data_IF_354997979180
#
_entry.id   IF_354997979180
#
_cell.length_a   1.000
_cell.length_b   1.000
_cell.length_c   1.000
_cell.angle_alpha   90.00
_cell.angle_beta   90.00
_cell.angle_gamma   90.00
#
_symmetry.space_group_name_H-M   'P 1'
#
loop_
_entity.id
_entity.type
_entity.pdbx_description
1 polymer ?
#
# COMPACT_ATOMS: atom_id res chain seq x y z
N UNK A 1 -0.73 -9.14 -7.97
CA UNK A 1 -0.92 -7.89 -7.35
C UNK A 1 -2.33 -7.48 -7.88
N UNK A 2 -3.10 -6.37 -6.82
CA UNK A 2 -3.92 -5.62 -7.34
C UNK A 2 -4.32 -4.48 -6.17
N UNK A 3 -5.94 -4.60 -6.11
CA UNK A 3 -6.13 -3.60 -5.51
C UNK A 3 -6.84 -3.96 -3.98
N UNK A 4 -6.21 -3.54 -2.93
CA UNK A 4 -7.35 -4.55 -1.64
C UNK A 4 -8.86 -3.90 -1.54
N UNK A 5 -9.73 -4.61 -1.09
CA UNK A 5 -11.28 -4.04 -1.69
C UNK A 5 -11.76 -3.49 -0.39
N UNK A 6 -12.14 -2.20 -0.20
CA UNK A 6 -12.96 -1.07 1.08
C UNK A 6 -13.95 -2.43 1.28
N UNK A 7 -13.67 -1.95 2.74
CA UNK A 7 -14.06 -2.87 3.79
C UNK A 7 -14.00 -4.62 3.97
N UNK A 8 -13.06 -4.56 3.39
CA UNK A 8 -12.61 -6.25 3.13
C UNK A 8 -11.08 -6.94 4.18
N UNK A 9 -10.89 -5.50 5.24
CA UNK A 9 -9.77 -5.94 5.67
C UNK A 9 -10.20 -6.36 7.39
N UNK A 10 -10.04 -7.51 7.81
CA UNK A 10 -10.79 -8.67 8.63
C UNK A 10 -9.65 -8.55 9.54
N UNK A 11 -8.93 -8.26 10.79
CA UNK A 11 -8.18 -8.78 11.60
C UNK A 11 -8.51 -9.59 13.21
N UNK A 12 -8.07 -10.79 12.47
CA UNK A 12 -8.01 -11.83 13.28
C UNK A 12 -7.41 -12.19 14.58
N UNK A 13 -7.42 -13.32 15.28
CA UNK A 13 -6.25 -13.84 16.17
C UNK A 13 -5.15 -14.14 16.08
N UNK A 14 -4.06 -13.45 17.01
CA UNK A 14 -2.37 -14.07 16.39
C UNK A 14 -2.14 -13.38 15.33
N UNK A 15 -2.19 -12.51 15.11
CA UNK A 15 -1.88 -11.35 13.79
C UNK A 15 -1.93 -11.72 12.63
N UNK A 16 -3.19 -12.37 12.67
CA UNK A 16 -3.49 -13.05 10.93
C UNK A 16 -4.59 -11.83 10.54
N UNK A 17 -4.46 -11.38 9.41
CA UNK A 17 -4.94 -10.19 8.71
C UNK A 17 -5.95 -11.37 7.42
N UNK A 18 -7.33 -11.09 7.01
CA UNK A 18 -7.54 -11.49 5.89
C UNK A 18 -8.05 -10.46 4.99
N UNK A 19 -7.98 -10.26 3.79
CA UNK A 19 -8.36 -9.48 2.73
C UNK A 19 -8.75 -9.98 1.45
N UNK A 20 -9.70 -9.02 0.68
CA UNK A 20 -9.80 -9.21 -0.65
C UNK A 20 -8.70 -8.26 -1.30
N UNK A 21 -8.51 -8.55 -2.75
CA UNK A 21 -7.53 -8.23 -3.59
C UNK A 21 -8.58 -8.43 -5.10
N UNK A 22 -8.38 -7.22 -5.89
CA UNK A 22 -9.54 -7.01 -7.00
C UNK A 22 -8.09 -6.69 -8.22
N UNK A 23 -8.46 -7.35 -9.24
CA UNK A 23 -8.07 -7.08 -10.30
C UNK A 23 -9.19 -6.12 -11.48
N UNK A 24 -9.96 -5.77 -10.89
CA UNK A 24 -11.68 -5.73 -11.52
C UNK A 24 -12.22 -6.80 -11.87
N UNK A 25 -12.03 -7.41 -12.81
CA UNK A 25 -13.05 -8.47 -13.37
C UNK A 25 -12.79 -9.75 -12.41
N UNK A 26 -11.92 -9.80 -11.31
CA UNK A 26 -12.25 -10.93 -10.24
C UNK A 26 -11.55 -10.41 -9.05
N UNK A 27 -12.00 -11.53 -7.45
CA UNK A 27 -11.35 -10.88 -6.53
C UNK A 27 -10.43 -11.98 -6.05
N UNK A 28 -9.92 -11.84 -4.86
CA UNK A 28 -9.39 -13.32 -4.29
C UNK A 28 -9.18 -13.31 -2.97
N UNK A 29 -9.43 -14.12 -1.92
CA UNK A 29 -9.21 -13.43 -0.54
C UNK A 29 -7.65 -13.91 -0.54
N UNK A 30 -7.36 -13.39 0.06
CA UNK A 30 -5.94 -13.17 0.51
C UNK A 30 -5.78 -13.42 1.88
N UNK A 31 -5.33 -14.32 3.09
CA UNK A 31 -4.81 -14.46 4.21
C UNK A 31 -3.13 -14.15 4.51
N UNK A 32 -2.95 -13.59 5.51
CA UNK A 32 -1.21 -13.10 5.84
C UNK A 32 -1.68 -12.99 7.18
N UNK A 33 -0.60 -13.62 7.49
CA UNK A 33 -0.07 -13.84 8.96
C UNK A 33 1.42 -13.11 9.74
N UNK A 34 1.65 -11.73 10.18
CA UNK A 34 2.29 -10.88 10.11
C UNK A 34 1.74 -9.78 10.68
N UNK A 35 2.65 -8.34 10.31
CA UNK A 35 2.68 -7.26 10.22
C UNK A 35 2.33 -6.42 9.11
N UNK A 36 1.74 -6.12 8.84
CA UNK A 36 1.75 -5.11 7.99
C UNK A 36 2.05 -3.96 7.22
N UNK A 37 2.63 -3.37 6.51
CA UNK A 37 3.42 -2.14 6.02
C UNK A 37 2.19 -1.22 6.42
N UNK A 38 2.84 -0.14 7.38
CA UNK A 38 2.57 0.77 7.62
C UNK A 38 1.29 1.52 6.39
N UNK A 39 1.96 1.94 5.24
CA UNK A 39 1.17 2.33 4.22
C UNK A 39 0.20 1.08 3.66
N UNK A 40 -0.13 -0.11 4.21
CA UNK A 40 -1.44 -0.88 3.57
C UNK A 40 -2.75 -0.41 3.84
N UNK A 41 -3.75 0.20 3.18
CA UNK A 41 -4.95 0.95 3.30
C UNK A 41 -5.97 -0.25 2.22
N UNK A 42 -7.14 -0.20 2.12
CA UNK A 42 -7.98 -0.47 1.43
C UNK A 42 -8.54 0.64 0.50
N UNK A 43 -8.87 0.24 -0.65
CA UNK A 43 -8.26 0.92 -1.72
C UNK A 43 -7.18 1.38 -2.07
N UNK A 44 -6.02 0.97 -1.84
CA UNK A 44 -4.85 0.98 -2.54
C UNK A 44 -4.30 -0.22 -2.94
N UNK A 45 -2.86 0.10 -4.04
CA UNK A 45 -2.49 -1.19 -4.56
C UNK A 45 -1.46 -2.03 -3.72
N UNK A 46 -1.42 -3.13 -4.08
CA UNK A 46 -0.83 -4.12 -3.51
C UNK A 46 -0.38 -4.96 -4.26
N UNK A 47 1.11 -5.41 -3.78
CA UNK A 47 1.44 -6.54 -4.26
C UNK A 47 2.01 -7.76 -2.91
N UNK A 48 1.78 -9.06 -3.59
CA UNK A 48 2.14 -9.90 -2.56
C UNK A 48 2.86 -11.15 -3.16
N UNK A 49 3.86 -11.95 -2.46
CA UNK A 49 4.01 -13.04 -2.62
C UNK A 49 3.50 -14.06 -1.70
N UNK A 50 3.26 -15.18 -1.97
CA UNK A 50 2.86 -16.42 -1.37
C UNK A 50 2.38 -17.90 -2.19
N UNK A 51 1.59 -18.36 -1.58
CA UNK A 51 0.79 -19.73 -2.24
C UNK A 51 -0.76 -19.46 -2.85
N UNK A 52 -1.62 -20.11 -3.54
CA UNK A 52 -3.13 -20.63 -4.03
C UNK A 52 -2.99 -21.67 -3.55
N UNK A 53 -4.11 -21.90 -2.25
CA UNK A 53 -4.25 -22.93 -1.61
C UNK A 53 -5.78 -22.65 -0.98
N UNK A 54 -6.80 -23.98 -1.83
CA UNK A 54 -8.42 -23.65 -1.76
C UNK A 54 -8.89 -22.50 -2.59
N UNK A 55 -8.12 -22.21 -3.50
CA UNK A 55 -8.58 -20.58 -3.48
C UNK A 55 -8.52 -19.46 -2.76
N UNK A 56 -7.63 -19.43 -1.76
CA UNK A 56 -7.60 -18.44 -0.99
C UNK A 56 -5.89 -18.24 -0.97
N UNK A 57 -5.04 -17.19 -1.42
CA UNK A 57 -3.91 -16.53 -1.63
C UNK A 57 -3.39 -16.86 0.20
N UNK A 58 -2.59 -17.64 0.42
CA UNK A 58 -1.70 -17.67 1.71
C UNK A 58 -1.08 -16.55 1.47
N UNK A 59 -0.20 -15.12 1.65
CA UNK A 59 -0.02 -14.32 1.62
C UNK A 59 1.86 -14.19 2.83
N UNK A 60 3.17 -14.72 2.17
CA UNK A 60 4.36 -15.15 3.14
C UNK A 60 4.79 -13.29 2.89
N UNK A 61 4.97 -12.47 2.28
CA UNK A 61 5.10 -11.18 2.29
C UNK A 61 3.63 -10.21 1.57
N UNK A 62 3.73 -8.84 2.52
CA UNK A 62 2.64 -8.00 1.38
C UNK A 62 4.05 -6.37 1.45
N UNK A 63 3.57 -5.98 0.20
CA UNK A 63 4.07 -4.69 -0.50
C UNK A 63 3.08 -3.95 -0.65
N UNK A 64 2.85 -2.55 0.17
CA UNK A 64 2.15 -2.06 -0.13
C UNK A 64 2.29 -0.81 -1.30
N UNK A 65 2.18 -0.88 -2.61
CA UNK A 65 2.08 0.13 -3.62
C UNK A 65 2.08 1.48 -3.77
N UNK A 66 2.62 2.03 -3.36
CA UNK A 66 2.66 3.68 -3.01
C UNK A 66 2.94 4.44 -4.50
N UNK A 67 2.66 5.55 -4.85
CA UNK A 67 2.98 6.94 -5.92
C UNK A 67 4.53 6.58 -5.43
N UNK A 68 5.05 6.36 -6.98
CA UNK A 68 6.78 6.52 -7.32
C UNK A 68 7.46 7.66 -6.90
N UNK A 69 6.44 8.64 -6.86
CA UNK A 69 6.67 10.21 -5.94
C UNK A 69 7.16 10.25 -4.73
N UNK A 70 7.55 9.15 -3.57
CA UNK A 70 8.65 9.00 -2.58
C UNK A 70 9.81 9.96 -2.45
N UNK A 71 9.83 11.02 -2.17
CA UNK A 71 11.03 11.87 -1.70
C UNK A 71 10.82 11.69 -0.59
N UNK A 72 12.01 10.98 -0.18
CA UNK A 72 12.45 10.87 1.22
C UNK A 72 12.64 12.76 1.95
N UNK A 73 12.60 13.11 3.28
CA UNK A 73 12.49 14.24 3.69
C UNK A 73 13.98 14.18 3.63
N UNK A 74 15.14 13.86 3.94
CA UNK A 74 16.11 13.73 3.58
C UNK A 74 17.16 14.39 2.47
N UNK A 75 16.09 13.77 1.44
CA UNK A 75 16.49 14.36 -0.11
C UNK A 75 15.61 15.59 -0.31
N UNK A 76 14.60 15.75 0.35
CA UNK A 76 13.62 17.10 0.03
C UNK A 76 14.73 18.28 0.80
N UNK A 77 15.47 17.91 2.18
CA UNK A 77 16.27 18.67 2.88
C UNK A 77 17.50 19.11 2.26
N UNK A 78 18.39 17.86 1.29
CA UNK A 78 19.72 17.72 0.44
C UNK A 78 19.53 19.09 -0.75
N UNK A 79 17.93 18.42 -1.20
CA UNK A 79 17.75 19.29 -2.67
C UNK A 79 17.58 20.98 -1.84
N UNK A 80 17.21 21.20 -0.78
CA UNK A 80 16.80 22.31 -0.70
C UNK A 80 18.03 23.48 -0.35
N UNK A 81 18.81 22.80 0.25
CA UNK A 81 20.44 22.99 0.53
C UNK A 81 21.24 23.25 -0.35
N UNK A 82 20.87 22.60 -1.47
CA UNK A 82 21.69 23.05 -2.56
C UNK A 82 21.33 23.72 -3.59
N UNK A 83 20.28 24.06 -3.38
CA UNK A 83 19.48 25.25 -4.36
C UNK A 83 18.60 24.93 -5.53
N UNK A 84 18.90 23.29 -5.89
CA UNK A 84 18.11 23.24 -7.38
C UNK A 84 16.55 22.64 -6.37
N UNK A 85 16.24 22.94 -5.60
CA UNK A 85 15.15 22.51 -5.52
C UNK A 85 13.61 23.32 -6.49
N UNK A 86 13.10 22.87 -7.49
CA UNK A 86 12.01 23.44 -8.03
C UNK A 86 10.61 22.42 -7.77
N UNK A 87 10.33 22.72 -6.63
CA UNK A 87 8.94 21.69 -6.30
C UNK A 87 7.83 23.11 -6.36
N UNK A 88 6.50 22.34 -6.68
CA UNK A 88 5.25 23.47 -6.43
C UNK A 88 5.18 24.60 -4.95
N UNK A 89 5.10 25.60 -5.67
CA UNK A 89 4.31 26.94 -4.76
C UNK A 89 3.40 26.30 -3.22
N UNK A 90 4.34 26.45 -2.15
CA UNK A 90 3.66 26.45 -1.16
C UNK A 90 1.98 26.99 -0.91
N UNK A 91 1.99 28.38 -1.94
CA UNK A 91 0.58 28.75 -2.24
C UNK A 91 -0.56 28.18 -3.04
N UNK A 92 -0.06 27.01 -3.74
CA UNK A 92 -1.12 25.76 -3.99
C UNK A 92 -2.09 24.99 -3.35
N UNK A 93 -2.17 25.62 -2.14
CA UNK A 93 -3.67 24.85 -1.68
C UNK A 93 -5.05 25.09 -2.01
N UNK A 94 -5.80 24.34 -2.80
CA UNK A 94 -7.64 24.36 -2.88
C UNK A 94 -7.90 23.43 -1.71
N UNK A 95 -7.95 23.81 -0.91
CA UNK A 95 -9.02 22.98 -0.09
C UNK A 95 -9.96 24.54 0.03
N UNK A 96 -11.10 24.25 -0.48
CA UNK A 96 -12.94 24.64 -0.46
C UNK A 96 -13.26 23.85 0.06
#
# INVERSE_FOLDING_TARGET
GGLVEPGSIVRGQSDTVRFRVTDGPASVEVAYRGILPDLFSENEGMVGTGRLVNGVFEASEILAKHDETYMPREVMEALKEQGEWRGPDPAADPQT
#
